data_IF_901369199905
#
_entry.id   IF_901369199905
#
_cell.length_a   1.000
_cell.length_b   1.000
_cell.length_c   1.000
_cell.angle_alpha   90.00
_cell.angle_beta   90.00
_cell.angle_gamma   90.00
#
_symmetry.space_group_name_H-M   'P 1'
#
loop_
_entity.id
_entity.type
_entity.pdbx_description
1 polymer ?
#
# COMPACT_ATOMS: atom_id res chain seq x y z
N UNK A 1 2.31 -16.33 -3.28
CA UNK A 1 2.34 -15.10 -1.90
C UNK A 1 2.96 -15.71 -0.29
N UNK A 2 3.52 -14.85 0.26
CA UNK A 2 4.16 -15.50 1.24
C UNK A 2 3.56 -14.64 2.39
N UNK A 3 3.18 -15.07 3.87
CA UNK A 3 2.64 -14.64 4.97
C UNK A 3 4.04 -13.56 5.51
N UNK A 4 3.56 -12.17 5.82
CA UNK A 4 4.81 -11.38 6.71
C UNK A 4 3.86 -11.63 7.75
N UNK A 5 3.12 -10.60 7.97
CA UNK A 5 2.44 -10.84 9.51
C UNK A 5 0.81 -10.52 9.73
N UNK A 6 0.09 -10.73 10.70
CA UNK A 6 -0.96 -10.09 11.32
C UNK A 6 -0.90 -9.66 11.98
N UNK A 7 -1.84 -8.20 11.73
CA UNK A 7 -2.40 -7.11 12.84
C UNK A 7 -3.92 -7.02 12.94
N UNK A 8 -4.39 -6.65 14.18
CA UNK A 8 -5.67 -6.40 14.57
C UNK A 8 -6.06 -5.97 13.11
N UNK A 9 -7.40 -6.23 13.17
CA UNK A 9 -8.40 -5.25 12.07
C UNK A 9 -8.83 -3.68 12.47
N UNK A 10 -8.70 -3.33 13.74
CA UNK A 10 -9.19 -2.18 14.21
C UNK A 10 -7.55 -0.93 13.63
N UNK A 11 -6.46 -1.78 12.92
CA UNK A 11 -5.74 -0.85 12.66
C UNK A 11 -5.97 -0.51 11.01
N UNK A 12 -5.50 0.78 11.03
CA UNK A 12 -6.09 0.98 9.44
C UNK A 12 -4.16 0.68 8.80
N UNK A 13 -4.76 -0.19 7.64
CA UNK A 13 -3.51 -0.77 7.00
C UNK A 13 -3.53 0.42 5.83
N UNK A 14 -4.26 0.90 5.07
CA UNK A 14 -4.80 1.49 3.68
C UNK A 14 -3.74 2.11 3.24
N UNK A 15 -2.66 3.08 4.71
CA UNK A 15 -1.65 4.10 3.68
C UNK A 15 -0.89 3.01 3.85
N UNK A 16 -0.42 1.78 4.60
CA UNK A 16 0.53 1.02 4.07
C UNK A 16 0.63 0.19 2.96
N UNK A 17 -0.79 -0.17 2.45
CA UNK A 17 -0.95 -0.73 1.53
C UNK A 17 -0.80 0.04 0.19
N UNK A 18 -1.08 1.23 0.37
CA UNK A 18 -0.60 2.40 -0.80
C UNK A 18 0.66 2.51 -0.87
N UNK A 19 1.14 2.55 -0.10
CA UNK A 19 3.51 2.89 0.24
C UNK A 19 3.57 1.28 -0.68
N UNK A 20 3.17 0.70 -0.18
CA UNK A 20 4.02 -0.46 -0.60
C UNK A 20 3.30 -0.84 -2.07
N UNK A 21 2.36 -0.28 -2.68
CA UNK A 21 2.34 -0.60 -4.10
C UNK A 21 2.44 0.87 -4.97
N UNK A 22 3.33 2.25 -4.61
CA UNK A 22 3.85 2.89 -4.89
C UNK A 22 5.42 2.96 -5.24
N UNK A 23 5.89 1.60 -4.01
CA UNK A 23 7.39 0.95 -3.92
C UNK A 23 7.46 -0.59 -5.11
N UNK A 24 6.54 -0.76 -5.74
CA UNK A 24 6.60 -2.05 -6.57
C UNK A 24 6.23 -3.15 -5.86
N UNK A 25 6.07 -2.99 -4.79
CA UNK A 25 5.80 -4.38 -4.07
C UNK A 25 4.51 -4.60 -4.09
N UNK A 26 4.71 -6.09 -5.05
CA UNK A 26 3.33 -7.16 -5.12
C UNK A 26 3.22 -7.14 -3.58
N UNK A 27 1.92 -7.03 -3.20
CA UNK A 27 1.46 -7.15 -1.88
C UNK A 27 -0.33 -7.68 -1.83
N UNK A 28 -0.23 -8.48 -1.12
CA UNK A 28 -1.59 -8.42 -0.76
C UNK A 28 -2.07 -8.33 0.77
N UNK A 29 -3.71 -8.06 1.05
CA UNK A 29 -3.82 -7.91 2.15
C UNK A 29 -5.31 -8.39 2.31
N UNK A 30 -5.22 -9.41 3.77
CA UNK A 30 -7.03 -10.39 3.66
C UNK A 30 -7.14 -10.18 5.20
N UNK A 31 -8.66 -10.26 5.29
CA UNK A 31 -8.77 -10.18 6.71
C UNK A 31 -9.44 -11.59 7.35
N UNK A 32 -9.25 -12.31 8.16
CA UNK A 32 -8.94 -13.43 8.68
C UNK A 32 -9.23 -13.74 10.03
N UNK A 33 -10.51 -13.98 10.76
CA UNK A 33 -10.63 -14.39 12.31
C UNK A 33 -10.14 -12.68 12.64
N UNK A 34 -10.49 -12.06 12.18
CA UNK A 34 -10.29 -10.66 13.03
C UNK A 34 -8.99 -10.08 12.62
N UNK A 35 -8.37 -10.43 11.99
CA UNK A 35 -6.82 -9.95 12.05
C UNK A 35 -6.86 -9.69 10.13
N UNK A 36 -5.91 -8.26 9.67
CA UNK A 36 -5.51 -7.88 8.71
C UNK A 36 -4.16 -8.90 8.27
N UNK A 37 -3.92 -10.03 7.45
CA UNK A 37 -2.78 -10.26 7.55
C UNK A 37 -2.08 -10.03 5.95
N UNK A 38 -1.14 -9.39 6.13
CA UNK A 38 -0.39 -8.67 4.84
C UNK A 38 0.45 -10.20 4.30
N UNK A 39 0.40 -10.41 2.66
CA UNK A 39 1.15 -11.02 2.00
C UNK A 39 1.89 -10.50 0.97
N UNK A 40 2.94 -10.58 0.54
CA UNK A 40 4.13 -10.57 -0.58
C UNK A 40 4.64 -11.31 -1.33
N UNK A 41 4.89 -11.41 -2.73
CA UNK A 41 5.07 -11.77 -3.81
C UNK A 41 6.85 -12.60 -3.25
N UNK A 42 7.41 -11.90 -2.91
CA UNK A 42 8.64 -12.38 -2.82
C UNK A 42 9.41 -12.32 -1.67
N UNK A 43 9.83 -13.64 -1.12
CA UNK A 43 10.87 -14.02 0.34
C UNK A 43 11.93 -13.00 0.95
N UNK A 44 11.96 -12.11 -0.25
CA UNK A 44 13.02 -11.40 -0.07
C UNK A 44 12.19 -9.81 0.48
N UNK A 45 11.54 -9.84 0.39
CA UNK A 45 10.79 -8.38 0.72
C UNK A 45 9.90 -8.79 2.12
N UNK A 46 9.81 -10.02 2.22
CA UNK A 46 8.80 -10.12 4.07
C UNK A 46 10.05 -9.28 4.41
N UNK A 47 11.26 -9.52 4.97
CA UNK A 47 11.82 -9.02 6.71
C UNK A 47 11.25 -7.26 6.30
N UNK A 48 11.74 -6.24 5.56
CA UNK A 48 11.76 -4.71 4.93
C UNK A 48 10.49 -4.46 5.06
N UNK A 49 9.31 -5.83 4.70
CA UNK A 49 8.10 -4.98 5.03
C UNK A 49 7.40 -5.41 6.21
N UNK A 50 7.38 -6.26 6.87
CA UNK A 50 7.42 -6.72 8.26
C UNK A 50 8.01 -5.70 9.30
N UNK A 51 9.31 -5.58 8.76
CA UNK A 51 9.74 -3.71 9.51
C UNK A 51 8.85 -2.64 9.56
N UNK A 52 8.77 -2.22 8.20
CA UNK A 52 8.29 -1.36 8.35
C UNK A 52 6.59 -1.50 8.43
N UNK A 53 5.30 -2.48 8.95
CA UNK A 53 4.56 -2.76 9.26
C UNK A 53 4.58 -2.59 10.36
N UNK A 54 5.76 -2.37 11.59
CA UNK A 54 6.48 -2.53 12.92
C UNK A 54 6.48 -1.26 13.41
N UNK A 55 7.21 -0.05 12.68
CA UNK A 55 7.49 1.12 12.97
C UNK A 55 6.43 1.35 12.08
N UNK A 56 5.56 1.05 11.26
CA UNK A 56 4.38 1.99 11.17
C UNK A 56 3.08 2.06 12.18
N UNK A 57 3.02 0.77 12.86
CA UNK A 57 1.81 0.24 14.17
C UNK A 57 2.67 1.18 15.21
N UNK A 58 3.64 1.38 15.12
CA UNK A 58 4.37 1.94 16.61
C UNK A 58 4.04 3.33 16.67
N UNK A 59 3.38 4.07 15.40
CA UNK A 59 3.71 5.53 14.92
C UNK A 59 5.03 6.50 14.79
N UNK A 60 5.92 5.46 14.97
CA UNK A 60 7.33 6.13 14.18
C UNK A 60 7.44 6.40 12.64
N UNK A 61 6.09 5.90 12.27
CA UNK A 61 6.04 5.64 10.77
C UNK A 61 5.16 7.03 10.17
N UNK A 62 5.54 7.64 9.65
CA UNK A 62 4.13 8.45 9.09
C UNK A 62 4.67 8.35 6.98
N UNK A 63 3.79 7.27 6.54
CA UNK A 63 3.98 6.99 5.28
C UNK A 63 2.85 7.71 4.56
N UNK A 64 4.17 9.27 3.66
CA UNK A 64 3.17 10.58 3.25
C UNK A 64 3.73 9.46 1.42
N UNK A 65 2.63 8.91 1.50
CA UNK A 65 2.09 8.21 -0.45
C UNK A 65 2.44 9.83 -1.11
N UNK A 66 3.53 9.82 -1.74
CA UNK A 66 3.91 11.11 -2.97
C UNK A 66 2.95 10.84 -4.04
N UNK A 67 1.90 12.11 -3.65
CA UNK A 67 0.94 12.44 -5.56
C UNK A 67 2.01 12.42 -6.41
N UNK A 68 2.01 11.87 -7.70
CA UNK A 68 2.50 11.78 -8.86
C UNK A 68 2.36 13.08 -8.93
N UNK A 69 3.57 14.13 -8.99
CA UNK A 69 3.59 15.53 -9.52
C UNK A 69 3.23 14.97 -11.17
N UNK A 70 2.28 15.45 -11.85
CA UNK A 70 1.87 15.56 -13.19
C UNK A 70 2.96 17.04 -13.52
N UNK A 71 3.43 16.42 -14.64
CA UNK A 71 4.07 17.72 -15.43
C UNK A 71 4.31 16.97 -16.96
N UNK A 72 3.41 17.32 -17.81
CA UNK A 72 3.53 17.86 -19.25
C UNK A 72 3.96 17.25 -20.21
N UNK A 73 2.93 16.26 -21.39
CA UNK A 73 2.65 16.90 -22.51
C UNK A 73 2.64 15.62 -23.09
N UNK A 74 1.32 15.77 -23.84
CA UNK A 74 1.10 15.55 -25.43
C UNK A 74 0.24 14.14 -25.48
N UNK A 75 -0.92 14.21 -25.72
CA UNK A 75 -1.88 13.43 -26.22
C UNK A 75 -1.82 11.86 -27.07
N UNK A 76 -2.78 11.23 -26.86
CA UNK A 76 -3.62 10.25 -27.36
C UNK A 76 -4.70 9.91 -27.13
N UNK A 77 -6.03 9.86 -26.55
CA UNK A 77 -6.88 9.04 -26.43
C UNK A 77 -7.06 7.54 -26.09
N UNK A 78 -6.99 7.06 -25.23
CA UNK A 78 -7.56 5.57 -25.48
C UNK A 78 -8.31 5.36 -24.09
N UNK A 79 -9.85 4.94 -23.79
CA UNK A 79 -10.69 5.07 -22.88
C UNK A 79 -10.56 3.57 -22.37
N UNK A 80 -9.93 2.93 -21.50
CA UNK A 80 -10.12 1.61 -20.87
C UNK A 80 -10.29 1.95 -18.90
N UNK A 81 -11.10 1.73 -19.55
CA UNK A 81 -12.52 1.58 -17.89
C UNK A 81 -11.49 1.75 -16.52
N UNK A 82 -11.91 2.95 -15.84
CA UNK A 82 -12.31 2.46 -14.23
C UNK A 82 -11.41 1.92 -13.12
N UNK A 83 -10.37 2.52 -12.84
CA UNK A 83 -9.83 2.65 -11.40
C UNK A 83 -9.69 4.20 -10.99
N UNK A 84 -10.59 4.47 -9.49
CA UNK A 84 -9.48 5.47 -8.33
C UNK A 84 -9.28 6.70 -9.15
N UNK A 85 -10.26 7.57 -8.67
CA UNK A 85 -10.02 8.95 -8.62
C UNK A 85 -9.29 9.71 -7.32
N UNK A 86 -8.47 10.10 -6.64
CA UNK A 86 -8.37 10.72 -5.96
C UNK A 86 -8.81 12.88 -5.89
N UNK A 87 -9.41 13.33 -4.85
CA UNK A 87 -9.86 14.49 -4.91
C UNK A 87 -9.14 15.43 -3.67
N UNK A 88 -8.34 15.82 -3.43
CA UNK A 88 -7.51 17.20 -2.64
C UNK A 88 -8.93 18.20 -2.93
N UNK A 89 -8.91 18.68 -1.88
CA UNK A 89 -9.89 20.32 -1.26
C UNK A 89 -8.59 21.14 -2.36
N UNK A 90 -9.27 22.12 -3.06
CA UNK A 90 -10.38 23.18 -2.26
C UNK A 90 -11.61 23.46 -2.30
#
# INVERSE_FOLDING_TARGET
>A
MIRVVGVSIDNDLRDLSRYLWQQGVQHRIIEESGEQVVFVGNQQQVEPVKKLVADFLAGDLQLQAVKPMSAAAGGSENPISDSLTYRFLR
#
